data_IF_658477011942
#
_entry.id   IF_658477011942
#
_cell.length_a   1.000
_cell.length_b   1.000
_cell.length_c   1.000
_cell.angle_alpha   90.00
_cell.angle_beta   90.00
_cell.angle_gamma   90.00
#
_symmetry.space_group_name_H-M   'P 1'
#
loop_
_entity.id
_entity.type
_entity.pdbx_description
1 polymer ?
#
# COMPACT_ATOMS: atom_id res chain seq x y z
N UNK A 1 -24.67 5.23 -22.33
CA UNK A 1 -24.15 5.62 -21.06
C UNK A 1 -23.40 4.88 -20.29
N UNK A 2 -24.02 3.38 -20.09
CA UNK A 2 -23.39 2.27 -19.01
C UNK A 2 -22.20 1.88 -18.90
N UNK A 3 -22.06 1.33 -20.08
CA UNK A 3 -20.53 0.64 -21.01
C UNK A 3 -19.51 1.68 -20.40
N UNK A 4 -19.65 2.57 -20.34
CA UNK A 4 -18.59 4.01 -20.62
C UNK A 4 -18.23 3.96 -19.11
N UNK A 5 -18.92 4.25 -17.74
CA UNK A 5 -18.80 4.55 -16.46
C UNK A 5 -18.28 3.02 -16.22
N UNK A 6 -18.47 1.73 -16.44
CA UNK A 6 -17.95 0.68 -16.09
C UNK A 6 -16.66 0.31 -16.13
N UNK A 7 -16.61 0.94 -17.83
CA UNK A 7 -14.57 0.83 -18.22
C UNK A 7 -14.07 2.39 -17.41
N UNK A 8 -14.45 3.08 -16.80
CA UNK A 8 -13.73 4.45 -15.80
C UNK A 8 -13.75 3.89 -14.43
N UNK A 9 -14.70 2.91 -13.47
CA UNK A 9 -14.34 2.30 -12.53
C UNK A 9 -13.59 1.34 -12.50
N UNK A 10 -13.23 0.32 -13.62
CA UNK A 10 -11.80 -0.22 -13.83
C UNK A 10 -11.14 0.34 -13.93
N UNK A 11 -10.59 1.50 -14.88
CA UNK A 11 -9.77 2.02 -14.74
C UNK A 11 -8.78 2.82 -13.45
N UNK A 12 -9.90 3.27 -12.36
CA UNK A 12 -9.67 3.85 -11.13
C UNK A 12 -9.19 3.25 -10.39
N UNK A 13 -9.82 1.87 -10.85
CA UNK A 13 -9.76 0.44 -9.23
C UNK A 13 -8.32 0.12 -9.51
N UNK A 14 -7.41 0.16 -10.91
CA UNK A 14 -6.26 -0.21 -11.66
C UNK A 14 -5.11 1.01 -10.74
N UNK A 15 -5.58 2.25 -11.00
CA UNK A 15 -4.62 3.48 -10.62
C UNK A 15 -4.42 3.26 -9.12
N UNK A 16 -5.97 2.82 -8.37
CA UNK A 16 -5.78 3.03 -6.98
C UNK A 16 -5.10 2.07 -6.24
N UNK A 17 -5.38 0.79 -6.91
CA UNK A 17 -4.40 -0.27 -6.31
C UNK A 17 -2.92 -0.45 -7.06
N UNK A 18 -2.34 0.18 -7.95
CA UNK A 18 -1.40 0.47 -8.25
C UNK A 18 -0.47 1.55 -7.32
N UNK A 19 -1.25 2.52 -7.02
CA UNK A 19 -0.82 3.65 -5.90
C UNK A 19 -0.83 2.76 -4.40
N UNK A 20 -1.69 2.28 -4.32
CA UNK A 20 -1.80 1.28 -2.85
C UNK A 20 -0.50 0.13 -2.40
N UNK A 21 0.05 -0.28 -3.91
CA UNK A 21 1.07 -1.35 -3.69
C UNK A 21 2.95 -0.40 -3.82
N UNK A 22 2.37 0.71 -4.49
CA UNK A 22 3.59 1.77 -4.72
C UNK A 22 3.89 2.49 -3.68
N UNK A 23 2.95 2.84 -2.50
CA UNK A 23 3.32 3.33 -1.50
C UNK A 23 3.54 2.19 -0.18
N UNK A 24 2.71 1.00 -0.46
CA UNK A 24 3.17 -0.23 0.91
C UNK A 24 4.50 -0.44 0.27
N UNK A 25 5.30 -0.39 -0.75
CA UNK A 25 6.64 -0.42 -1.25
C UNK A 25 7.64 0.33 -0.70
N UNK A 26 7.21 1.84 -0.79
CA UNK A 26 8.18 3.09 0.33
C UNK A 26 8.04 2.91 1.26
N UNK A 27 6.53 2.77 1.53
CA UNK A 27 6.45 2.12 3.47
C UNK A 27 7.48 1.28 3.92
N UNK A 28 7.58 0.19 3.16
CA UNK A 28 8.36 -0.57 3.58
C UNK A 28 10.22 -0.48 3.95
N UNK A 29 10.03 0.45 2.51
CA UNK A 29 11.37 0.79 2.30
C UNK A 29 11.81 1.80 3.39
N UNK A 30 11.12 2.88 4.25
CA UNK A 30 11.07 3.62 5.01
C UNK A 30 11.50 3.33 6.45
N UNK A 31 10.81 2.09 7.19
CA UNK A 31 10.55 1.13 7.75
C UNK A 31 12.28 0.45 8.10
N UNK A 32 12.97 0.19 7.03
CA UNK A 32 13.65 -0.31 6.95
C UNK A 32 14.90 0.93 7.19
N UNK A 33 15.05 1.88 6.57
CA UNK A 33 15.76 2.73 6.61
C UNK A 33 15.58 3.47 7.70
N UNK A 34 14.33 3.66 8.62
CA UNK A 34 14.24 4.18 9.93
C UNK A 34 14.76 3.28 11.30
N UNK A 35 14.79 1.93 11.04
CA UNK A 35 15.47 0.92 12.05
C UNK A 35 16.96 1.40 11.94
N UNK A 36 18.01 1.92 10.46
CA UNK A 36 19.18 2.29 11.01
C UNK A 36 19.58 3.53 11.45
N UNK A 37 18.09 4.23 11.75
CA UNK A 37 18.69 5.77 12.68
C UNK A 37 18.60 5.58 14.10
N UNK A 38 20.16 5.94 14.60
CA UNK A 38 20.29 4.91 15.92
C UNK A 38 19.29 6.27 16.85
N UNK A 39 18.97 7.17 16.50
CA UNK A 39 18.29 8.04 17.08
C UNK A 39 16.70 7.28 17.61
N UNK A 40 16.36 6.44 16.88
CA UNK A 40 15.00 5.11 16.93
C UNK A 40 14.93 4.08 17.34
N UNK A 41 16.42 4.10 18.07
CA UNK A 41 16.68 2.36 18.35
C UNK A 41 15.89 1.70 19.99
N UNK A 42 15.65 2.43 20.61
CA UNK A 42 14.10 2.27 21.39
C UNK A 42 13.10 2.40 20.88
N UNK A 43 12.37 3.03 19.66
CA UNK A 43 11.12 2.69 18.97
C UNK A 43 10.69 1.56 18.30
N UNK A 44 12.03 0.67 18.07
CA UNK A 44 12.52 -0.38 16.51
C UNK A 44 11.36 -1.34 17.28
N UNK A 45 10.69 -1.99 17.71
CA UNK A 45 9.75 -2.56 18.29
C UNK A 45 8.13 -2.36 17.65
N UNK A 46 8.21 -0.79 18.26
CA UNK A 46 6.98 -0.10 17.22
C UNK A 46 7.09 0.18 15.91
N UNK A 47 8.42 0.82 15.34
CA UNK A 47 8.73 0.99 14.24
C UNK A 47 7.86 -0.71 13.42
N UNK A 48 8.59 -1.50 13.96
CA UNK A 48 8.41 -2.77 13.17
C UNK A 48 6.54 -3.19 13.35
N UNK A 49 6.65 -3.02 13.83
CA UNK A 49 5.13 -3.29 14.08
C UNK A 49 3.98 -2.89 13.39
N UNK A 50 4.19 -0.91 14.08
CA UNK A 50 3.58 -0.50 12.48
C UNK A 50 3.29 -0.43 11.71
N UNK A 51 4.94 -0.34 10.91
CA UNK A 51 5.25 -0.69 9.75
C UNK A 51 4.87 -2.01 9.29
N UNK A 52 4.93 -2.91 10.04
CA UNK A 52 4.25 -4.29 9.22
C UNK A 52 2.67 -4.30 9.16
N UNK A 53 2.07 -3.49 9.63
CA UNK A 53 0.91 -3.38 9.69
C UNK A 53 0.24 -2.69 8.57
N UNK A 54 0.96 -1.35 8.19
CA UNK A 54 0.45 -0.21 7.40
C UNK A 54 0.81 -0.99 6.25
N UNK A 55 1.96 -1.81 5.95
CA UNK A 55 2.52 -2.41 4.67
C UNK A 55 1.70 -3.04 4.50
N UNK A 56 1.36 -4.44 5.59
CA UNK A 56 0.23 -5.42 5.06
C UNK A 56 -0.99 -4.84 4.57
N UNK A 57 -1.32 -4.05 5.27
CA UNK A 57 -2.91 -3.12 4.76
C UNK A 57 -3.09 -2.58 3.55
N UNK A 58 -2.54 -1.84 3.41
CA UNK A 58 -1.99 -1.33 1.81
C UNK A 58 -1.43 -1.99 0.82
N UNK A 59 -0.84 -3.16 1.39
CA UNK A 59 -0.54 -4.13 0.27
C UNK A 59 -2.19 -4.94 -0.05
N UNK A 60 -2.71 -5.58 0.90
CA UNK A 60 -4.29 -6.19 0.86
C UNK A 60 -5.04 -5.05 0.05
N UNK A 61 -4.66 -3.65 0.66
CA UNK A 61 -5.67 -3.02 0.19
C UNK A 61 -5.73 -3.01 -2.05
N UNK A 62 -4.43 -3.04 -2.48
CA UNK A 62 -3.99 -2.62 -3.06
C UNK A 62 -4.16 -4.04 -4.41
N UNK A 63 -4.20 -5.10 -3.71
CA UNK A 63 -4.57 -6.32 -4.17
C UNK A 63 -5.70 -6.41 -4.79
N UNK A 64 -6.65 -5.66 -3.69
CA UNK A 64 -8.59 -5.72 -3.29
C UNK A 64 -8.61 -5.13 -4.67
N UNK A 65 -8.22 -4.07 -4.78
CA UNK A 65 -8.81 -2.89 -6.22
C UNK A 65 -8.34 -3.70 -7.33
N UNK A 66 -7.04 -4.23 -7.37
CA UNK A 66 -6.87 -4.93 -9.09
C UNK A 66 -7.30 -5.51 -8.87
N UNK A 67 -8.03 -6.77 -8.17
CA UNK A 67 -9.12 -7.77 -8.32
C UNK A 67 -10.24 -6.98 -8.84
N UNK A 68 -10.54 -6.32 -7.85
CA UNK A 68 -11.79 -5.44 -8.28
C UNK A 68 -11.83 -4.43 -10.05
N UNK A 69 -10.85 -4.53 -10.24
CA UNK A 69 -10.57 -4.01 -11.49
C UNK A 69 -10.70 -5.39 -12.55
N UNK A 70 -10.37 -6.47 -12.22
CA UNK A 70 -10.51 -7.53 -12.99
C UNK A 70 -12.13 -8.28 -13.60
N UNK A 71 -12.76 -8.39 -12.13
CA UNK A 71 -13.72 -8.52 -12.16
C UNK A 71 -14.75 -7.16 -12.83
#
# INVERSE_FOLDING_TARGET
>A
MRKKKTRQKKVLYGELGSFCIDFAKYMATGVVITTLLKDLEGHNALIYSGGFVLVSGFLFLGLLFIKLKED
#
